data_IF_381177035785
#
_entry.id   IF_381177035785
#
_cell.length_a   1.000
_cell.length_b   1.000
_cell.length_c   1.000
_cell.angle_alpha   90.00
_cell.angle_beta   90.00
_cell.angle_gamma   90.00
#
_symmetry.space_group_name_H-M   'P 1'
#
loop_
_entity.id
_entity.type
_entity.pdbx_description
1 polymer ?
#
# COMPACT_ATOMS: atom_id res chain seq x y z
N UNK A 1 -26.30 -3.30 61.05
CA UNK A 1 -24.28 -3.12 60.25
C UNK A 1 -24.00 -3.40 58.47
N UNK A 2 -24.46 -3.03 57.84
CA UNK A 2 -24.09 -3.78 56.37
C UNK A 2 -22.94 -3.07 55.81
N UNK A 3 -21.63 -3.30 55.84
CA UNK A 3 -20.13 -3.41 55.25
C UNK A 3 -20.64 -3.72 54.24
N UNK A 4 -21.04 -2.79 53.34
CA UNK A 4 -21.04 -2.72 51.69
C UNK A 4 -19.29 -2.97 51.20
N UNK A 5 -19.17 -4.31 50.36
CA UNK A 5 -17.34 -4.71 50.00
C UNK A 5 -17.85 -4.23 48.51
N UNK A 6 -16.91 -2.63 48.84
CA UNK A 6 -16.52 -1.87 47.18
C UNK A 6 -15.50 -2.92 46.64
N UNK A 7 -16.25 -4.07 45.35
CA UNK A 7 -15.23 -4.66 44.86
C UNK A 7 -14.87 -3.04 43.57
N UNK A 8 -13.47 -2.74 43.81
CA UNK A 8 -12.62 -2.06 42.34
C UNK A 8 -12.19 -2.99 42.13
N UNK A 9 -12.70 -3.72 40.89
CA UNK A 9 -12.17 -4.14 39.58
C UNK A 9 -11.09 -3.34 38.91
N UNK A 10 -9.43 -4.08 39.28
CA UNK A 10 -8.97 -3.37 38.48
C UNK A 10 -9.02 -3.79 37.19
N UNK A 11 -9.01 -2.59 36.43
CA UNK A 11 -8.53 -2.38 35.12
C UNK A 11 -7.63 -2.74 33.96
N UNK A 12 -8.07 -4.32 33.65
CA UNK A 12 -6.91 -5.01 32.36
C UNK A 12 -6.36 -4.06 31.53
N UNK A 13 -5.46 -3.36 31.59
CA UNK A 13 -5.06 -2.49 30.76
C UNK A 13 -4.60 -3.09 29.52
N UNK A 14 -5.68 -3.29 28.20
CA UNK A 14 -5.88 -3.72 26.87
C UNK A 14 -4.71 -2.95 26.18
N UNK A 15 -3.66 -3.33 25.24
CA UNK A 15 -2.45 -2.89 24.63
C UNK A 15 -3.42 -2.92 22.75
N UNK A 16 -3.75 -1.61 22.81
CA UNK A 16 -4.20 -1.80 20.95
C UNK A 16 -2.99 -1.47 20.10
N UNK A 17 -3.04 -1.99 18.78
CA UNK A 17 -3.16 -1.73 18.01
C UNK A 17 -3.49 -1.03 16.54
N UNK A 18 -2.89 -0.17 15.31
CA UNK A 18 -3.04 0.21 14.56
C UNK A 18 -1.84 0.13 13.21
N UNK A 19 -2.61 0.01 11.98
CA UNK A 19 -1.69 0.15 10.94
C UNK A 19 -0.78 1.04 10.53
N UNK A 20 -0.56 1.75 10.08
CA UNK A 20 0.19 3.03 9.17
C UNK A 20 0.30 2.90 7.78
N UNK A 21 -0.73 3.27 7.11
CA UNK A 21 -0.23 3.36 5.25
C UNK A 21 -0.13 4.52 5.07
N UNK A 22 0.67 4.15 3.85
CA UNK A 22 1.15 5.96 3.06
C UNK A 22 1.96 5.18 2.04
N UNK A 23 2.21 6.56 0.86
CA UNK A 23 2.89 6.73 -0.13
C UNK A 23 2.55 5.10 -1.05
N UNK A 24 1.61 4.11 -0.83
CA UNK A 24 1.25 3.87 -1.99
C UNK A 24 1.81 3.37 -3.61
N UNK A 25 1.48 4.78 -3.93
CA UNK A 25 1.37 4.50 -5.21
C UNK A 25 1.08 3.72 -5.95
N UNK A 26 0.09 3.74 -6.48
CA UNK A 26 0.03 2.49 -7.15
C UNK A 26 -0.32 3.04 -8.57
N UNK A 27 0.34 2.01 -9.86
CA UNK A 27 0.70 2.34 -11.01
C UNK A 27 -0.12 1.37 -11.62
N UNK A 28 -1.73 1.96 -12.26
CA UNK A 28 -2.09 1.13 -13.21
C UNK A 28 -1.85 0.57 -14.25
N UNK A 29 -0.36 1.41 -15.13
CA UNK A 29 0.04 1.06 -16.05
C UNK A 29 1.59 0.43 -15.76
N UNK A 30 2.14 -0.02 -14.84
CA UNK A 30 2.93 -0.81 -14.76
C UNK A 30 3.00 -2.22 -15.58
N UNK A 31 4.18 -2.47 -15.88
CA UNK A 31 4.27 -3.52 -16.70
C UNK A 31 5.98 -3.97 -16.28
N UNK A 32 6.43 -5.61 -15.80
CA UNK A 32 6.96 -6.24 -15.63
C UNK A 32 8.31 -6.31 -17.25
N UNK A 33 7.25 -5.87 -18.42
CA UNK A 33 8.36 -6.05 -19.38
C UNK A 33 8.30 -4.45 -20.19
N UNK A 34 7.83 -3.82 -19.25
CA UNK A 34 8.14 -1.79 -19.28
C UNK A 34 9.55 -1.20 -19.42
N UNK A 35 9.81 -0.07 -19.56
CA UNK A 35 11.24 0.28 -19.11
C UNK A 35 11.45 1.51 -18.23
N UNK A 36 12.66 0.88 -16.92
CA UNK A 36 12.26 1.92 -15.76
C UNK A 36 12.74 3.16 -16.04
N UNK A 37 13.31 3.72 -17.11
CA UNK A 37 13.85 4.96 -17.46
C UNK A 37 11.68 5.96 -17.80
N UNK A 38 11.12 5.46 -18.15
CA UNK A 38 9.59 5.74 -18.39
C UNK A 38 8.60 5.44 -17.80
N UNK A 39 9.14 5.26 -16.21
CA UNK A 39 7.77 4.75 -15.26
C UNK A 39 7.23 3.53 -15.16
N UNK A 40 8.32 2.16 -16.32
CA UNK A 40 7.76 1.29 -15.77
C UNK A 40 6.87 0.63 -17.16
N UNK A 41 6.35 1.76 -17.85
CA UNK A 41 5.24 1.18 -18.60
C UNK A 41 5.71 0.39 -20.20
N UNK A 42 4.99 -0.05 -20.57
CA UNK A 42 5.30 -0.62 -22.02
C UNK A 42 5.39 0.29 -22.78
N UNK A 43 6.61 0.54 -23.45
CA UNK A 43 6.90 1.53 -24.55
C UNK A 43 6.87 0.42 -25.87
N UNK A 44 6.73 1.09 -27.12
CA UNK A 44 6.54 1.03 -28.66
C UNK A 44 7.73 0.42 -29.14
N UNK A 45 8.98 1.01 -28.53
CA UNK A 45 10.12 1.08 -28.97
C UNK A 45 10.58 -0.03 -28.73
N UNK A 46 11.05 -0.89 -29.53
CA UNK A 46 12.28 -2.28 -29.56
C UNK A 46 13.17 -1.04 -29.17
N UNK A 47 14.12 -1.11 -28.06
CA UNK A 47 15.28 -0.20 -27.53
C UNK A 47 15.82 -0.52 -25.87
N UNK A 48 16.80 -1.27 -25.87
CA UNK A 48 17.32 -1.61 -24.91
C UNK A 48 16.21 -2.03 -23.51
N UNK A 49 16.59 -3.01 -22.49
CA UNK A 49 16.27 -3.37 -21.52
C UNK A 49 16.35 -3.23 -20.81
N UNK A 50 16.04 -1.83 -20.02
CA UNK A 50 16.07 -2.09 -18.95
C UNK A 50 14.55 -2.49 -17.77
N UNK A 51 14.52 -3.28 -18.02
CA UNK A 51 12.92 -4.26 -17.68
C UNK A 51 12.95 -3.78 -16.27
N UNK A 52 11.68 -3.98 -15.25
CA UNK A 52 11.53 -3.84 -13.92
C UNK A 52 12.02 -5.23 -13.52
N UNK A 53 12.50 -5.51 -11.86
CA UNK A 53 13.38 -6.48 -11.59
C UNK A 53 11.96 -7.75 -11.07
N UNK A 54 11.03 -7.44 -11.74
CA UNK A 54 9.94 -8.75 -11.77
C UNK A 54 8.63 -8.34 -11.86
N UNK A 55 7.94 -9.42 -10.97
CA UNK A 55 6.06 -9.35 -10.49
C UNK A 55 5.71 -8.10 -9.38
N UNK A 56 6.88 -8.14 -8.69
CA UNK A 56 6.74 -6.84 -7.27
C UNK A 56 6.88 -5.78 -7.21
N UNK A 57 7.70 -5.10 -8.89
CA UNK A 57 8.26 -3.90 -8.74
C UNK A 57 9.81 -3.69 -8.68
N UNK A 58 9.81 -2.73 -9.57
CA UNK A 58 11.60 -2.32 -9.45
C UNK A 58 11.55 -1.03 -8.60
N UNK A 59 12.86 -0.79 -7.82
CA UNK A 59 13.23 0.56 -6.94
C UNK A 59 13.03 1.71 -8.04
N UNK A 60 13.04 2.21 -9.06
CA UNK A 60 12.78 3.22 -9.88
C UNK A 60 11.78 3.26 -10.48
N UNK A 61 10.49 2.42 -9.80
CA UNK A 61 9.15 2.39 -9.98
C UNK A 61 8.25 2.90 -9.00
N UNK A 62 7.24 3.11 -9.62
CA UNK A 62 5.80 3.06 -8.76
C UNK A 62 5.31 1.48 -8.64
N UNK A 63 4.30 1.26 -7.56
CA UNK A 63 3.73 0.15 -7.17
C UNK A 63 3.03 -0.66 -8.12
N UNK A 64 3.44 -1.91 -8.06
CA UNK A 64 2.43 -2.60 -9.00
C UNK A 64 1.11 -3.50 -8.03
N UNK A 65 0.13 -3.27 -8.47
CA UNK A 65 -1.14 -4.02 -7.67
C UNK A 65 -0.77 -5.48 -7.28
N UNK A 66 0.48 -6.34 -7.63
CA UNK A 66 0.84 -7.24 -7.10
C UNK A 66 1.35 -6.95 -5.87
N UNK A 67 2.64 -5.95 -5.76
CA UNK A 67 3.12 -5.66 -4.04
C UNK A 67 2.02 -5.16 -3.23
N UNK A 68 1.14 -4.42 -3.73
CA UNK A 68 0.55 -3.52 -3.08
C UNK A 68 -0.83 -4.88 -2.26
N UNK A 69 -1.10 -5.61 -3.09
CA UNK A 69 -2.03 -6.92 -2.53
C UNK A 69 -1.34 -7.61 -2.54
N UNK A 70 0.13 -7.84 -2.48
CA UNK A 70 0.72 -8.76 -1.11
C UNK A 70 1.37 -8.35 0.17
N UNK A 71 1.25 -6.90 0.28
CA UNK A 71 1.23 -5.94 1.51
C UNK A 71 -0.08 -6.40 2.27
N UNK A 72 -1.24 -5.91 1.88
CA UNK A 72 -2.05 -5.83 2.48
C UNK A 72 -2.79 -7.50 2.83
N UNK A 73 -2.47 -8.59 2.13
CA UNK A 73 -2.26 -10.18 2.61
C UNK A 73 -1.84 -10.31 3.73
N UNK A 74 0.06 -9.52 3.51
CA UNK A 74 0.97 -9.91 4.78
C UNK A 74 -0.06 -9.19 6.22
N UNK A 75 -0.56 -8.08 6.40
CA UNK A 75 -1.26 -7.22 7.28
C UNK A 75 -2.35 -7.95 7.71
N UNK A 76 -3.31 -8.30 7.15
CA UNK A 76 -4.42 -9.26 6.94
C UNK A 76 -3.86 -10.82 7.94
N UNK A 77 -3.04 -11.21 7.42
CA UNK A 77 -2.26 -12.70 8.24
C UNK A 77 -1.69 -12.24 9.19
N UNK A 78 -1.12 -11.22 9.26
CA UNK A 78 -0.23 -11.13 10.77
C UNK A 78 -0.76 -10.79 11.70
N UNK A 79 -1.84 -9.68 11.80
CA UNK A 79 -2.61 -8.69 12.98
C UNK A 79 -4.37 -8.60 12.39
N UNK A 80 -4.77 -8.82 11.63
CA UNK A 80 -6.03 -8.58 11.09
C UNK A 80 -6.97 -8.58 11.84
N UNK A 81 -6.86 -9.58 12.73
CA UNK A 81 -8.10 -9.55 14.15
C UNK A 81 -7.82 -8.63 15.24
N UNK A 82 -6.22 -8.05 14.58
CA UNK A 82 -6.69 -7.39 16.61
C UNK A 82 -6.17 -5.96 16.29
N UNK A 83 -6.53 -5.18 14.89
CA UNK A 83 -5.86 -4.20 14.82
C UNK A 83 -7.24 -2.63 15.08
N UNK A 84 -7.20 -1.69 15.79
CA UNK A 84 -8.25 -1.14 15.71
C UNK A 84 -9.07 -0.29 14.55
N UNK A 85 -7.71 0.37 14.03
CA UNK A 85 -7.90 0.91 12.82
C UNK A 85 -6.83 1.25 11.99
N UNK A 86 -6.82 1.34 10.96
CA UNK A 86 -5.84 1.47 9.63
C UNK A 86 -5.23 3.34 9.40
N UNK A 87 -4.56 3.75 9.66
CA UNK A 87 -4.58 5.25 9.56
C UNK A 87 -4.02 5.55 7.89
N UNK A 88 -4.47 5.78 6.89
CA UNK A 88 -3.68 6.20 5.77
C UNK A 88 -3.58 7.34 5.63
N UNK A 89 -2.53 8.01 5.49
CA UNK A 89 -1.72 9.54 5.18
C UNK A 89 -1.42 9.72 3.41
N UNK A 90 -2.00 8.87 2.73
CA UNK A 90 -2.47 9.72 1.19
C UNK A 90 -1.33 8.72 -0.08
N UNK A 91 -1.23 9.77 -0.86
CA UNK A 91 -0.12 9.63 -1.89
C UNK A 91 -0.45 7.70 -2.96
N UNK A 92 -1.82 7.83 -3.01
CA UNK A 92 -2.05 6.59 -3.07
C UNK A 92 -2.53 6.11 -4.51
N UNK A 93 -1.99 7.02 -5.70
CA UNK A 93 -1.62 6.71 -7.49
C UNK A 93 -0.36 7.72 -7.57
N UNK A 94 -0.08 6.57 -8.41
CA UNK A 94 0.92 7.60 -9.70
C UNK A 94 0.43 8.37 -9.82
N UNK A 95 1.47 9.72 -9.74
CA UNK A 95 1.30 11.15 -10.08
C UNK A 95 1.42 10.96 -12.02
N UNK A 96 2.05 9.58 -12.51
CA UNK A 96 2.03 9.96 -13.84
C UNK A 96 0.84 9.17 -14.54
N UNK A 97 0.35 8.24 -13.85
CA UNK A 97 -0.92 7.77 -14.09
C UNK A 97 -2.18 9.08 -14.13
N UNK A 98 -1.56 9.86 -13.15
CA UNK A 98 -2.95 10.90 -13.47
C UNK A 98 -2.84 12.31 -14.60
N UNK A 99 -1.29 12.27 -14.96
CA UNK A 99 -1.75 12.77 -16.26
C UNK A 99 -1.94 12.34 -17.48
N UNK A 100 -2.18 11.50 -17.82
CA UNK A 100 -2.28 10.79 -18.63
C UNK A 100 -4.21 10.66 -18.81
N UNK A 101 -4.56 10.97 -17.88
CA UNK A 101 -6.23 11.32 -17.60
C UNK A 101 -6.48 12.40 -17.74
N UNK A 102 -6.01 13.43 -18.05
CA UNK A 102 -5.79 14.73 -18.50
C UNK A 102 -5.61 15.40 -19.75
N UNK A 103 -4.51 14.12 -20.37
CA UNK A 103 -4.45 14.41 -21.40
C UNK A 103 -5.72 13.39 -22.42
N UNK A 104 -6.49 12.91 -21.72
CA UNK A 104 -7.82 12.13 -22.47
C UNK A 104 -9.10 12.91 -22.13
N UNK A 105 -9.01 14.07 -21.84
CA UNK A 105 -10.05 14.59 -21.50
C UNK A 105 -9.83 16.16 -22.25
N UNK A 106 -8.92 16.41 -23.50
CA UNK A 106 -9.10 17.00 -24.56
C UNK A 106 -9.24 16.91 -25.98
#
# INVERSE_FOLDING_TARGET
LFAGLLLVTASKAKIGYFWHITDIHYDVHYSAKGDTRKNCWRTDVNGGAFYPDGRFGDHNCDSPWALVESAARAMKAKHGDNVEFVLWTGDGLSRTAIGRSSEHQV
#
